data_IF_049381576921
#
_entry.id   IF_049381576921
#
_cell.length_a   1.000
_cell.length_b   1.000
_cell.length_c   1.000
_cell.angle_alpha   90.00
_cell.angle_beta   90.00
_cell.angle_gamma   90.00
#
_symmetry.space_group_name_H-M   'P 1'
#
loop_
_entity.id
_entity.type
_entity.pdbx_description
1 polymer ?
#
# COMPACT_ATOMS: atom_id res chain seq x y z
N UNK A 1 3.47 29.47 36.54
CA UNK A 1 2.69 28.86 35.68
C UNK A 1 0.67 29.29 36.11
N UNK A 2 0.28 29.14 34.72
CA UNK A 2 -1.39 29.50 34.03
C UNK A 2 -2.22 28.78 35.17
N UNK A 3 -3.42 29.79 35.95
CA UNK A 3 -4.14 29.11 36.35
C UNK A 3 -5.44 27.95 35.47
N UNK A 4 -5.44 28.63 34.19
CA UNK A 4 -6.04 27.82 33.04
C UNK A 4 -5.38 26.18 32.79
N UNK A 5 -4.46 26.56 32.88
CA UNK A 5 -3.43 24.66 32.23
C UNK A 5 -3.77 24.18 33.39
N UNK A 6 -3.92 24.55 34.86
CA UNK A 6 -3.56 23.29 36.17
C UNK A 6 -5.25 23.33 36.24
N UNK A 7 -6.36 23.98 35.68
CA UNK A 7 -7.71 23.67 35.74
C UNK A 7 -8.08 22.75 34.75
N UNK A 8 -7.25 22.89 33.46
CA UNK A 8 -7.43 21.88 32.35
C UNK A 8 -6.84 20.52 32.95
N UNK A 9 -6.08 20.22 33.40
CA UNK A 9 -5.15 19.17 33.83
C UNK A 9 -6.17 18.75 35.09
N UNK A 10 -7.23 19.24 35.80
CA UNK A 10 -7.54 18.80 36.58
C UNK A 10 -8.88 17.89 36.14
N UNK A 11 -9.34 18.90 35.26
CA UNK A 11 -10.98 18.58 34.75
C UNK A 11 -10.62 17.19 33.37
N UNK A 12 -9.65 17.39 33.03
CA UNK A 12 -9.39 16.04 31.99
C UNK A 12 -8.67 14.65 32.76
N UNK A 13 -8.64 15.06 34.29
CA UNK A 13 -8.02 13.66 34.93
C UNK A 13 -9.46 13.17 35.58
N UNK A 14 -10.60 14.05 36.24
CA UNK A 14 -11.19 13.81 36.65
C UNK A 14 -12.30 12.53 36.45
N UNK A 15 -12.62 11.52 37.49
CA UNK A 15 -13.31 10.37 36.73
C UNK A 15 -14.34 10.25 35.65
N UNK A 16 -14.85 11.32 36.04
CA UNK A 16 -16.20 11.67 34.70
C UNK A 16 -15.35 11.84 33.73
N UNK A 17 -14.55 12.40 33.54
CA UNK A 17 -13.63 12.34 32.31
C UNK A 17 -13.37 10.73 31.51
N UNK A 18 -12.66 9.72 32.40
CA UNK A 18 -12.33 8.19 32.07
C UNK A 18 -13.64 7.59 31.98
N UNK A 19 -14.37 8.05 32.23
CA UNK A 19 -15.73 7.33 31.90
C UNK A 19 -15.83 7.64 30.52
N UNK A 20 -16.28 8.72 29.91
CA UNK A 20 -16.75 8.94 29.02
C UNK A 20 -15.25 8.89 27.64
N UNK A 21 -13.88 9.05 27.92
CA UNK A 21 -12.53 8.32 27.66
C UNK A 21 -12.94 7.01 27.11
N UNK A 22 -13.58 6.31 28.15
CA UNK A 22 -13.92 5.13 27.58
C UNK A 22 -14.65 4.08 26.83
N UNK A 23 -16.02 5.14 26.77
CA UNK A 23 -17.12 5.16 25.47
C UNK A 23 -16.22 5.33 24.49
N UNK A 24 -15.67 6.47 24.11
CA UNK A 24 -14.90 6.88 23.02
C UNK A 24 -14.28 5.79 22.84
N UNK A 25 -13.21 5.40 23.80
CA UNK A 25 -12.17 3.91 22.99
C UNK A 25 -12.75 2.89 22.93
N UNK A 26 -14.07 2.16 23.36
CA UNK A 26 -15.09 1.38 22.78
C UNK A 26 -15.46 1.31 21.44
N UNK A 27 -16.16 2.39 20.74
CA UNK A 27 -16.48 2.94 19.85
C UNK A 27 -15.44 2.73 18.83
N UNK A 28 -14.15 3.43 19.10
CA UNK A 28 -13.10 3.71 18.25
C UNK A 28 -12.75 2.17 18.07
N UNK A 29 -12.69 0.84 19.19
CA UNK A 29 -12.29 -0.28 18.55
C UNK A 29 -13.29 -0.74 17.92
N UNK A 30 -14.44 -0.90 17.60
CA UNK A 30 -15.84 -0.69 16.85
C UNK A 30 -15.49 -0.28 15.25
N UNK A 31 -14.97 0.96 15.16
CA UNK A 31 -14.43 1.20 14.08
C UNK A 31 -13.46 1.36 13.23
N UNK A 32 -12.26 0.60 14.56
CA UNK A 32 -11.26 -0.19 13.52
C UNK A 32 -11.16 -1.30 13.76
N UNK A 33 -12.57 -2.12 14.36
CA UNK A 33 -12.53 -3.86 13.85
C UNK A 33 -13.34 -3.67 12.57
N UNK A 34 -14.52 -2.72 12.04
CA UNK A 34 -14.84 -2.42 10.68
C UNK A 34 -13.52 -2.20 9.55
N UNK A 35 -12.58 -1.25 9.87
CA UNK A 35 -11.40 -0.97 9.09
C UNK A 35 -10.71 -1.99 8.59
N UNK A 36 -10.34 -2.66 9.57
CA UNK A 36 -9.55 -4.31 9.50
C UNK A 36 -10.32 -5.13 9.02
N UNK A 37 -11.35 -5.46 8.56
CA UNK A 37 -12.34 -6.24 7.75
C UNK A 37 -12.16 -5.98 6.47
N UNK A 38 -12.73 -4.25 6.54
CA UNK A 38 -12.79 -3.99 5.16
C UNK A 38 -11.43 -3.91 4.30
N UNK A 39 -10.66 -3.73 5.08
CA UNK A 39 -9.25 -4.03 4.46
C UNK A 39 -8.59 -5.27 3.94
N UNK A 40 -8.88 -6.54 5.06
CA UNK A 40 -9.02 -8.11 4.69
C UNK A 40 -9.64 -8.15 3.67
N UNK A 41 -11.02 -7.78 3.26
CA UNK A 41 -11.88 -8.32 1.98
C UNK A 41 -11.55 -7.70 0.66
N UNK A 42 -10.14 -6.60 0.93
CA UNK A 42 -9.68 -5.98 -0.70
C UNK A 42 -8.26 -6.99 -0.69
N UNK A 43 -7.71 -7.99 0.32
CA UNK A 43 -7.00 -9.22 0.41
C UNK A 43 -5.98 -8.20 0.78
N UNK A 44 -5.78 -6.97 1.15
CA UNK A 44 -4.60 -6.63 2.10
C UNK A 44 -4.26 -7.40 3.35
N UNK A 45 -3.03 -7.13 4.13
CA UNK A 45 -2.57 -7.59 5.20
C UNK A 45 -3.05 -6.30 6.35
N UNK A 46 -3.31 -6.11 7.09
CA UNK A 46 -2.89 -5.10 8.62
C UNK A 46 -2.59 -5.70 9.63
N UNK A 47 -1.96 -4.37 10.06
CA UNK A 47 -0.98 -5.42 11.14
C UNK A 47 -1.85 -5.05 12.21
N UNK A 48 -1.87 -5.95 13.23
CA UNK A 48 -2.83 -6.25 14.54
C UNK A 48 -1.97 -5.24 15.40
N UNK A 49 -3.45 -4.50 16.05
CA UNK A 49 -2.91 -3.26 17.33
C UNK A 49 -3.85 -2.59 17.60
N UNK A 50 -3.72 -1.95 18.90
CA UNK A 50 -4.32 -0.97 20.01
C UNK A 50 -4.83 0.43 19.08
N UNK A 51 -3.69 0.75 18.62
CA UNK A 51 -3.58 1.79 18.03
C UNK A 51 -4.99 3.02 17.49
N UNK A 52 -5.09 4.12 17.26
CA UNK A 52 -6.09 5.13 16.32
C UNK A 52 -5.95 5.01 15.22
N UNK A 53 -5.36 3.86 14.42
CA UNK A 53 -5.06 3.90 13.20
C UNK A 53 -4.34 2.48 12.96
N UNK A 54 -4.52 2.08 11.65
CA UNK A 54 -4.12 0.99 11.06
C UNK A 54 -3.04 0.70 10.27
N UNK A 55 -1.92 0.54 10.48
CA UNK A 55 -0.83 0.08 9.47
C UNK A 55 -1.21 -1.10 8.51
N UNK A 56 -0.76 -0.85 7.07
CA UNK A 56 -1.24 -2.07 6.05
C UNK A 56 -0.06 -1.62 4.96
N UNK A 57 0.36 -2.62 4.57
CA UNK A 57 1.08 -2.68 2.86
C UNK A 57 0.23 -2.38 1.99
N UNK A 58 0.27 -1.42 1.41
CA UNK A 58 -0.68 -1.50 -0.32
C UNK A 58 0.17 -1.17 -1.60
N UNK A 59 1.71 -1.03 -1.40
CA UNK A 59 2.53 -0.85 -2.27
C UNK A 59 3.27 0.67 -2.52
N UNK A 60 3.89 0.72 -3.26
CA UNK A 60 4.33 2.37 -3.51
C UNK A 60 3.67 3.01 -4.16
N UNK A 61 3.29 4.54 -3.52
CA UNK A 61 2.36 5.71 -5.01
C UNK A 61 1.19 5.37 -4.35
N UNK A 62 0.47 4.36 -3.47
CA UNK A 62 -1.03 4.63 -3.29
C UNK A 62 -1.59 6.11 -2.33
N UNK A 63 -0.64 6.25 -1.62
CA UNK A 63 -0.58 7.42 -0.87
C UNK A 63 -1.05 8.83 -1.39
N UNK A 64 -0.07 9.08 -2.84
CA UNK A 64 -0.19 9.80 -3.70
C UNK A 64 -1.99 9.72 -4.42
N UNK A 65 -1.95 8.55 -4.82
CA UNK A 65 -3.26 8.43 -5.86
C UNK A 65 -4.48 8.76 -4.51
N UNK A 66 -4.50 7.96 -3.39
CA UNK A 66 -5.94 8.39 -2.42
C UNK A 66 -5.97 9.89 -2.30
N UNK A 67 -4.60 10.65 -1.94
CA UNK A 67 -4.66 12.05 -1.84
C UNK A 67 -5.52 12.96 -2.88
N UNK A 68 -5.45 12.23 -4.27
CA UNK A 68 -5.95 13.10 -5.60
C UNK A 68 -7.19 12.88 -5.59
N UNK A 69 -7.99 11.44 -4.41
CA UNK A 69 -8.97 10.89 -4.18
C UNK A 69 -9.80 12.08 -3.19
N UNK A 70 -8.94 12.60 -2.27
CA UNK A 70 -9.67 13.45 -1.43
C UNK A 70 -9.27 12.73 0.36
N UNK A 71 -8.23 11.33 0.11
CA UNK A 71 -8.24 11.00 1.17
C UNK A 71 -6.72 10.55 1.59
N UNK A 72 -6.75 11.37 2.70
CA UNK A 72 -5.06 11.73 3.26
C UNK A 72 -4.47 10.92 4.13
N UNK A 73 -3.53 9.57 3.66
CA UNK A 73 -3.31 8.29 4.45
C UNK A 73 -1.61 8.93 4.77
N UNK A 74 -0.78 8.75 5.97
CA UNK A 74 -0.03 8.61 5.76
C UNK A 74 1.40 7.96 5.77
N UNK A 75 2.20 8.08 5.49
CA UNK A 75 3.72 7.29 4.62
C UNK A 75 3.94 6.39 5.98
N UNK A 76 3.82 5.11 5.98
CA UNK A 76 4.82 4.07 7.05
C UNK A 76 6.04 4.44 7.15
N UNK A 77 7.18 4.66 5.56
CA UNK A 77 8.24 5.08 5.77
C UNK A 77 9.07 6.04 6.90
N UNK A 78 8.05 6.73 7.59
CA UNK A 78 8.90 7.29 9.12
C UNK A 78 8.94 6.42 9.74
N UNK A 79 8.76 5.20 9.93
CA UNK A 79 8.89 4.40 10.85
C UNK A 79 10.22 3.30 10.70
N UNK A 80 11.65 3.65 11.58
CA UNK A 80 12.41 2.57 11.01
C UNK A 80 11.94 0.96 11.33
N UNK A 81 12.25 0.09 9.98
CA UNK A 81 12.08 -1.20 9.39
C UNK A 81 10.25 -1.10 8.64
N UNK A 82 9.89 0.23 7.96
CA UNK A 82 8.99 0.07 7.25
C UNK A 82 9.46 0.65 6.02
N UNK A 83 9.02 0.19 4.61
CA UNK A 83 9.52 0.80 3.58
C UNK A 83 7.98 1.31 2.80
N UNK A 84 8.78 2.53 1.85
CA UNK A 84 7.16 3.06 1.38
C UNK A 84 6.05 2.42 0.69
N UNK A 85 6.09 1.10 0.88
CA UNK A 85 4.68 0.30 0.26
C UNK A 85 3.97 -0.02 1.39
N UNK A 86 4.72 0.59 3.09
CA UNK A 86 3.43 0.59 4.04
C UNK A 86 3.06 2.43 3.92
N UNK A 87 1.60 2.01 4.24
CA UNK A 87 0.62 3.55 4.52
C UNK A 87 -0.02 3.10 6.14
N UNK A 88 -0.23 4.21 7.01
CA UNK A 88 -0.95 4.62 7.95
C UNK A 88 -2.21 5.06 7.99
N UNK A 89 -3.42 3.99 7.96
CA UNK A 89 -4.88 4.93 8.01
C UNK A 89 -5.43 4.83 9.00
N UNK A 90 -6.10 6.40 9.41
CA UNK A 90 -6.34 6.93 10.99
C UNK A 90 -8.05 6.10 10.95
N UNK A 91 -7.83 5.87 12.06
CA UNK A 91 -9.32 5.11 12.44
C UNK A 91 -10.60 6.10 12.25
N UNK A 92 -11.37 5.93 11.33
CA UNK A 92 -12.84 7.29 11.58
C UNK A 92 -13.68 6.52 11.91
N UNK A 93 -15.01 7.33 11.79
CA UNK A 93 -16.64 6.76 11.48
C UNK A 93 -16.59 5.80 10.25
N UNK A 94 -17.37 4.81 10.54
CA UNK A 94 -18.05 3.65 9.64
C UNK A 94 -18.04 4.44 7.87
N UNK A 95 -18.76 5.38 8.45
CA UNK A 95 -19.20 6.47 6.49
C UNK A 95 -18.05 6.95 6.62
N UNK A 96 -17.14 7.38 6.95
CA UNK A 96 -15.49 7.84 6.36
C UNK A 96 -14.96 6.69 5.59
N UNK A 97 -14.96 5.26 6.38
CA UNK A 97 -14.08 3.89 6.54
C UNK A 97 -14.49 3.45 4.96
N UNK A 98 -15.61 3.55 4.96
CA UNK A 98 -16.55 2.66 3.88
C UNK A 98 -16.18 3.79 2.61
N UNK A 99 -16.29 5.23 2.81
CA UNK A 99 -15.73 5.83 1.37
C UNK A 99 -14.03 5.96 1.46
N UNK A 100 -13.34 5.44 1.81
CA UNK A 100 -12.19 4.94 1.87
C UNK A 100 -12.17 3.85 1.07
N UNK A 101 -12.23 2.67 1.47
CA UNK A 101 -12.18 1.12 1.25
C UNK A 101 -13.01 1.15 0.17
N UNK A 102 -13.91 2.11 -0.65
CA UNK A 102 -14.56 2.25 -2.35
C UNK A 102 -13.57 2.60 -3.10
N UNK A 103 -12.54 3.69 -2.81
CA UNK A 103 -11.94 4.40 -3.45
C UNK A 103 -10.54 3.76 -3.00
N UNK A 104 -10.19 2.85 -2.50
CA UNK A 104 -9.43 2.40 -2.38
C UNK A 104 -9.14 1.05 -3.36
N UNK A 105 -10.25 0.68 -3.81
CA UNK A 105 -10.39 -1.12 -4.34
C UNK A 105 -9.77 -0.68 -5.63
N UNK A 106 -10.19 0.19 -6.82
CA UNK A 106 -9.84 0.69 -8.35
C UNK A 106 -8.32 1.23 -8.42
N UNK A 107 -8.03 2.01 -7.06
CA UNK A 107 -6.65 2.13 -6.88
C UNK A 107 -5.90 0.79 -6.90
N UNK A 108 -5.71 -0.17 -6.06
CA UNK A 108 -4.94 -1.56 -5.92
C UNK A 108 -5.57 -2.20 -7.33
N UNK A 109 -6.59 -2.11 -8.24
CA UNK A 109 -7.22 -3.22 -9.54
C UNK A 109 -6.03 -1.94 -10.57
N UNK A 110 -6.29 -1.07 -10.48
CA UNK A 110 -5.36 -0.28 -11.51
C UNK A 110 -4.38 -0.46 -11.69
N UNK A 111 -3.61 -0.98 -9.98
CA UNK A 111 -2.06 -0.93 -10.04
C UNK A 111 -1.34 -2.34 -10.31
N UNK A 112 -2.79 -3.43 -10.41
CA UNK A 112 -2.37 -4.54 -10.53
C UNK A 112 -2.46 -5.05 -12.19
N UNK A 113 -3.44 -4.03 -12.58
CA UNK A 113 -3.32 -4.02 -14.07
C UNK A 113 -2.02 -3.88 -14.80
N UNK A 114 -1.51 -2.38 -14.07
CA UNK A 114 -0.03 -1.26 -14.83
C UNK A 114 1.07 -2.19 -14.53
N UNK A 115 1.18 -3.36 -13.21
CA UNK A 115 2.20 -4.45 -12.42
C UNK A 115 2.31 -5.02 -13.95
N UNK A 116 0.75 -5.83 -14.33
CA UNK A 116 0.97 -6.70 -15.65
C UNK A 116 1.35 -6.33 -16.81
N UNK A 117 1.04 -5.26 -16.95
CA UNK A 117 0.99 -4.50 -18.27
C UNK A 117 2.55 -4.31 -18.46
N UNK A 118 3.13 -4.17 -17.47
CA UNK A 118 4.99 -3.62 -17.21
C UNK A 118 5.60 -4.81 -17.53
N UNK A 119 5.26 -6.14 -17.57
CA UNK A 119 5.91 -7.56 -17.50
C UNK A 119 6.13 -7.67 -19.37
N UNK A 120 7.00 -7.24 -20.16
CA UNK A 120 7.89 -7.83 -20.94
C UNK A 120 8.23 -6.96 -22.23
N UNK A 121 9.61 -6.04 -21.85
CA UNK A 121 10.61 -5.99 -23.13
C UNK A 121 11.42 -6.81 -22.90
N UNK A 122 11.77 -7.54 -24.19
CA UNK A 122 13.03 -8.11 -24.40
C UNK A 122 13.79 -9.22 -23.91
N UNK A 123 13.16 -10.37 -24.95
CA UNK A 123 13.63 -11.51 -25.02
C UNK A 123 13.98 -11.74 -26.68
N UNK A 124 15.39 -10.85 -26.79
CA UNK A 124 15.13 -10.28 -28.83
C UNK A 124 16.42 -11.66 -29.21
N UNK A 125 16.30 -11.89 -30.00
CA UNK A 125 17.10 -12.86 -30.40
C UNK A 125 16.94 -14.59 -30.90
N UNK A 126 17.04 -14.73 -32.40
CA UNK A 126 17.23 -14.90 -33.49
C UNK A 126 16.45 -15.04 -34.41
N UNK A 127 16.03 -14.41 -35.66
CA UNK A 127 16.01 -14.37 -36.90
C UNK A 127 16.46 -15.57 -37.71
N UNK A 128 16.19 -16.83 -38.04
CA UNK A 128 16.05 -17.63 -39.00
C UNK A 128 15.25 -17.32 -39.89
N UNK A 129 15.90 -16.52 -41.11
CA UNK A 129 15.24 -16.10 -42.31
C UNK A 129 16.38 -16.93 -42.88
N UNK A 130 15.41 -18.24 -43.54
CA UNK A 130 16.05 -18.85 -44.57
C UNK A 130 15.72 -17.95 -45.74
N UNK A 131 17.14 -18.07 -46.49
CA UNK A 131 17.32 -17.68 -48.04
C UNK A 131 18.12 -18.92 -48.69
N UNK A 132 17.73 -19.36 -50.35
CA UNK A 132 18.67 -20.38 -50.79
C UNK A 132 19.46 -19.91 -51.74
N UNK A 133 20.42 -20.45 -51.92
CA UNK A 133 21.18 -20.83 -53.43
C UNK A 133 22.62 -21.13 -53.66
N UNK A 134 22.82 -22.24 -54.43
CA UNK A 134 23.99 -22.52 -54.59
C UNK A 134 25.24 -21.90 -55.18
N UNK A 135 26.16 -22.27 -54.91
CA UNK A 135 27.23 -22.59 -56.08
C UNK A 135 28.69 -23.04 -55.57
N UNK A 136 29.52 -23.99 -56.25
CA UNK A 136 30.61 -24.45 -56.72
C UNK A 136 31.79 -23.86 -56.54
N UNK A 137 32.63 -24.22 -56.03
CA UNK A 137 33.87 -25.11 -56.47
C UNK A 137 35.27 -24.69 -55.90
N UNK A 138 36.47 -25.31 -55.90
CA UNK A 138 36.90 -26.90 -56.06
C UNK A 138 37.92 -26.85 -54.61
N UNK A 139 37.98 -28.35 -53.73
CA UNK A 139 39.19 -28.73 -53.26
C UNK A 139 40.19 -29.03 -53.76
N UNK A 140 41.50 -28.65 -53.83
CA UNK A 140 43.00 -29.52 -54.38
C UNK A 140 44.14 -29.19 -53.08
N UNK A 141 44.28 -30.47 -52.59
CA UNK A 141 45.50 -31.17 -52.41
C UNK A 141 46.65 -30.25 -51.17
N UNK A 142 46.45 -30.97 -50.56
CA UNK A 142 48.16 -31.03 -49.59
C UNK A 142 49.27 -30.97 -49.53
N UNK A 143 49.95 -30.34 -48.65
CA UNK A 143 51.50 -30.48 -48.53
C UNK A 143 51.48 -30.76 -47.07
N UNK A 144 52.30 -32.19 -46.64
CA UNK A 144 53.34 -32.37 -45.62
C UNK A 144 54.53 -31.61 -44.98
N UNK A 145 54.52 -31.19 -44.31
CA UNK A 145 56.13 -31.16 -44.11
C UNK A 145 55.75 -31.76 -42.26
#
# INVERSE_FOLDING_TARGET
MSSLAARASVAVCAPAARAEEAELAREAAGWRRHLVRGLQALGLDPVAGAAPFVLVRVGPGIHTVLRERGYAVRRGDSFPGLGADWVRIAVRDPHTTDGLLRELQPVLGNLAARASAVGHPGASMVTASAHPTDRSAPPRRELTA
#
